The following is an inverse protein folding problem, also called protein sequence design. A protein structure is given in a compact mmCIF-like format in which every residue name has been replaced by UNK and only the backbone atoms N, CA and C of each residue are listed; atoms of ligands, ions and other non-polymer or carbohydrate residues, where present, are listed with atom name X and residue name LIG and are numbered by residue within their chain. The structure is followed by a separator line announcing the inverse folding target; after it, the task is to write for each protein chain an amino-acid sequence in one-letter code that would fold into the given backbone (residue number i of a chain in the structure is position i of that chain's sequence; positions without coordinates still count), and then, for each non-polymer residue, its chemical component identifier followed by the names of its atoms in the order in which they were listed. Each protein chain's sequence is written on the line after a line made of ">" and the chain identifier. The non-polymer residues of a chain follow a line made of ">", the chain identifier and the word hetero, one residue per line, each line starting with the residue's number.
data_IF_347444447749
#
_entry.id   IF_347444447749
#
_cell.length_a   1.000
_cell.length_b   1.000
_cell.length_c   1.000
_cell.angle_alpha   90.00
_cell.angle_beta   90.00
_cell.angle_gamma   90.00
#
_symmetry.space_group_name_H-M   'P 1'
#
loop_
_entity.id
_entity.type
_entity.pdbx_description
1 polymer ?
#
# COMPACT_ATOMS: atom_id res chain seq x y z
N UNK A 1 -13.16 29.28 26.23
CA UNK A 1 -13.53 27.69 26.51
C UNK A 1 -12.51 26.76 25.50
N UNK A 2 -12.03 25.67 25.98
CA UNK A 2 -11.54 25.38 24.91
C UNK A 2 -11.94 23.99 24.22
N UNK A 3 -12.34 24.24 23.12
CA UNK A 3 -13.33 22.82 22.76
C UNK A 3 -12.18 21.82 21.52
N UNK A 4 -11.11 21.52 22.78
CA UNK A 4 -9.89 20.77 21.43
C UNK A 4 -10.71 19.24 22.27
N UNK A 5 -10.55 18.46 21.05
CA UNK A 5 -10.70 16.82 21.08
C UNK A 5 -12.11 16.29 21.15
N UNK A 6 -12.29 15.94 19.82
CA UNK A 6 -12.44 14.26 19.55
C UNK A 6 -13.02 14.05 18.21
N UNK A 7 -12.15 14.14 17.48
CA UNK A 7 -12.33 12.85 16.56
C UNK A 7 -12.19 11.58 16.90
N UNK A 8 -12.94 10.99 17.26
CA UNK A 8 -13.12 9.63 17.40
C UNK A 8 -13.62 9.09 16.39
N UNK A 9 -12.01 8.52 15.46
CA UNK A 9 -12.93 8.00 14.31
C UNK A 9 -12.27 6.35 14.53
N UNK A 10 -13.48 6.01 15.81
CA UNK A 10 -13.42 4.22 16.03
C UNK A 10 -14.23 3.70 14.72
N UNK A 11 -13.51 3.84 13.56
CA UNK A 11 -14.50 3.14 12.49
C UNK A 11 -13.95 1.50 12.61
N UNK A 12 -13.78 0.89 13.06
CA UNK A 12 -13.84 -0.63 12.63
C UNK A 12 -12.03 -0.80 12.33
N UNK A 13 -11.52 -2.18 11.83
CA UNK A 13 -10.58 -1.97 11.01
C UNK A 13 -10.54 -1.36 9.52
N UNK A 14 -9.77 -0.39 9.26
CA UNK A 14 -9.88 0.14 8.06
C UNK A 14 -9.08 -0.67 7.02
N UNK A 15 -9.77 -1.57 6.05
CA UNK A 15 -9.55 -1.54 5.24
C UNK A 15 -8.86 -1.44 4.02
N UNK A 16 -7.14 -1.89 4.61
CA UNK A 16 -5.90 -1.09 3.94
C UNK A 16 -6.05 -1.85 2.47
N UNK A 17 -6.54 -1.62 1.31
CA UNK A 17 -7.10 -1.99 0.23
C UNK A 17 -5.78 -0.90 -0.68
N UNK A 18 -5.15 -1.20 -2.31
CA UNK A 18 -4.85 0.08 -2.88
C UNK A 18 -5.33 1.41 -3.20
N UNK A 19 -6.46 1.24 -3.20
CA UNK A 19 -7.30 2.51 -3.08
C UNK A 19 -6.87 3.64 -1.38
N UNK A 20 -6.82 3.50 -0.59
CA UNK A 20 -6.78 3.57 0.63
C UNK A 20 -4.92 4.12 1.08
N UNK A 21 -4.41 3.32 0.36
CA UNK A 21 -2.91 4.21 0.30
C UNK A 21 -2.73 5.59 -0.04
N UNK A 22 -1.94 6.18 1.28
CA UNK A 22 -1.50 7.64 0.48
C UNK A 22 -0.68 7.69 -0.61
N UNK A 23 -0.61 8.55 -1.47
CA UNK A 23 0.03 8.74 -2.47
C UNK A 23 1.56 9.01 -2.56
N UNK A 24 2.30 8.84 -1.61
CA UNK A 24 3.93 8.10 -1.53
C UNK A 24 4.18 6.68 -1.51
N UNK A 25 2.90 6.22 -1.09
CA UNK A 25 2.94 4.39 -0.51
C UNK A 25 2.70 3.86 -2.34
N UNK A 26 1.79 4.67 -2.69
CA UNK A 26 1.46 4.73 -4.65
C UNK A 26 3.14 5.23 -5.42
N UNK A 27 3.73 5.75 -4.99
CA UNK A 27 5.04 6.45 -5.73
C UNK A 27 5.82 5.30 -5.60
N UNK A 28 6.06 5.06 -4.08
CA UNK A 28 7.29 3.37 -3.83
C UNK A 28 6.73 2.66 -4.86
N UNK A 29 5.77 1.83 -4.47
CA UNK A 29 4.85 0.91 -5.26
C UNK A 29 5.32 0.97 -7.03
N UNK A 30 5.01 1.98 -7.42
CA UNK A 30 5.63 1.58 -8.87
C UNK A 30 6.61 2.21 -9.06
N UNK A 31 7.68 2.83 -8.41
CA UNK A 31 8.90 2.55 -8.31
C UNK A 31 9.64 1.45 -7.66
N UNK A 32 9.52 0.75 -7.05
CA UNK A 32 9.72 -0.46 -6.19
C UNK A 32 9.46 -2.07 -6.44
N UNK A 33 8.01 -1.84 -7.41
CA UNK A 33 7.56 -3.36 -8.13
C UNK A 33 8.70 -3.43 -9.41
N UNK A 34 9.28 -2.91 -10.31
CA UNK A 34 9.71 -3.26 -11.13
C UNK A 34 11.02 -3.83 -10.51
N UNK A 35 11.46 -3.63 -9.86
CA UNK A 35 12.77 -3.78 -9.13
C UNK A 35 12.50 -5.19 -8.24
N UNK A 36 11.20 -5.06 -7.28
CA UNK A 36 11.53 -6.32 -7.06
C UNK A 36 10.69 -7.80 -7.86
N UNK A 37 10.42 -7.26 -9.10
CA UNK A 37 10.08 -8.29 -10.05
C UNK A 37 11.40 -8.37 -11.01
N UNK A 38 12.37 -7.95 -10.58
CA UNK A 38 13.47 -7.86 -11.48
C UNK A 38 14.42 -8.99 -9.93
N UNK A 39 14.06 -8.67 -9.43
CA UNK A 39 14.64 -9.78 -7.76
C UNK A 39 16.01 -8.69 -7.45
N UNK A 40 15.71 -7.36 -7.56
CA UNK A 40 17.16 -6.36 -7.28
C UNK A 40 16.85 -6.36 -5.43
N UNK A 41 15.16 -6.35 -5.43
CA UNK A 41 15.48 -6.38 -3.84
C UNK A 41 14.38 -7.45 -3.28
N UNK A 42 14.53 -7.61 -1.76
CA UNK A 42 13.54 -8.68 -1.29
C UNK A 42 11.96 -8.17 -1.53
N UNK A 43 11.38 -9.28 -1.16
CA UNK A 43 9.44 -8.48 -0.65
C UNK A 43 9.88 -8.34 1.15
N UNK A 44 10.93 -8.53 1.63
CA UNK A 44 10.86 -8.09 3.07
C UNK A 44 11.16 -6.56 2.66
N UNK A 45 11.87 -6.02 2.06
CA UNK A 45 13.17 -4.97 2.11
C UNK A 45 11.22 -4.10 1.09
N UNK A 46 10.64 -4.45 0.53
CA UNK A 46 9.71 -3.39 -0.16
C UNK A 46 8.52 -3.36 0.78
N UNK A 47 8.12 -4.25 1.42
CA UNK A 47 7.05 -4.17 2.71
C UNK A 47 7.58 -3.44 3.63
N UNK A 48 9.26 -3.25 3.88
CA UNK A 48 9.30 -2.43 4.97
C UNK A 48 9.26 -0.68 4.37
N UNK A 49 9.43 -0.75 3.28
CA UNK A 49 9.58 1.28 1.98
C UNK A 49 8.12 1.64 2.66
N UNK A 50 7.03 0.73 2.23
CA UNK A 50 5.48 1.15 2.44
C UNK A 50 5.14 0.85 3.82
N UNK A 51 5.65 0.56 5.08
CA UNK A 51 5.23 0.85 6.50
C UNK A 51 4.44 -0.67 6.40
N UNK A 52 3.84 -1.42 5.62
CA UNK A 52 2.92 -1.97 5.25
C UNK A 52 3.26 -3.59 6.66
N UNK A 53 1.83 -4.33 6.87
CA UNK A 53 1.84 -5.65 7.31
C UNK A 53 1.89 -6.55 6.27
N UNK A 54 2.49 -7.62 6.45
CA UNK A 54 2.66 -8.83 5.22
C UNK A 54 1.00 -8.83 4.75
N UNK A 55 -0.09 -9.16 5.29
CA UNK A 55 -1.57 -9.90 4.83
C UNK A 55 -1.50 -8.23 4.24
N UNK A 56 -1.42 -7.28 4.21
CA UNK A 56 -1.68 -5.71 3.63
C UNK A 56 -1.10 -6.13 2.41
N UNK A 57 -0.05 -6.01 2.74
CA UNK A 57 1.24 -5.99 1.31
C UNK A 57 1.11 -7.03 0.23
N UNK A 58 0.55 -8.15 0.48
CA UNK A 58 0.15 -9.39 -0.58
C UNK A 58 -1.38 -8.45 -1.23
N UNK A 59 -1.85 -8.49 -0.08
CA UNK A 59 -3.44 -7.77 -0.89
C UNK A 59 -3.08 -6.82 -2.16
N UNK A 60 -2.41 -5.80 -1.87
CA UNK A 60 -2.45 -4.56 -2.57
C UNK A 60 -1.22 -4.39 -4.05
N UNK A 61 -0.25 -5.21 -3.49
CA UNK A 61 0.84 -6.24 -4.55
C UNK A 61 -0.46 -6.87 -5.46
N UNK A 62 -1.04 -7.80 -5.02
CA UNK A 62 -2.22 -8.61 -6.16
C UNK A 62 -3.41 -7.46 -7.00
N UNK A 63 -3.85 -6.62 -6.22
CA UNK A 63 -4.31 -5.55 -6.88
C UNK A 63 -3.68 -4.95 -7.36
N UNK A 64 -2.35 -4.14 -7.96
CA UNK A 64 -1.68 -3.65 -8.26
C UNK A 64 -1.65 -4.30 -9.80
N UNK A 65 -1.07 -6.01 -9.17
CA UNK A 65 -1.24 -6.51 -10.65
C UNK A 65 -2.20 -6.66 -11.45
N UNK A 66 -3.14 -7.10 -10.84
CA UNK A 66 -4.60 -6.70 -11.42
C UNK A 66 -5.01 -5.60 -12.42
N UNK A 67 -4.49 -4.56 -11.88
CA UNK A 67 -4.89 -3.05 -12.77
C UNK A 67 -3.65 -3.07 -13.69
N UNK A 68 -2.28 -3.47 -13.29
CA UNK A 68 -1.59 -3.39 -14.46
C UNK A 68 -1.53 -4.21 -15.78
N UNK A 69 -2.37 -5.58 -15.47
CA UNK A 69 -2.76 -5.96 -16.90
C UNK A 69 -3.83 -5.79 -17.17
N UNK A 70 -5.07 -4.89 -16.14
CA UNK A 70 -6.07 -4.46 -17.58
C UNK A 70 -5.70 -3.40 -18.29
N UNK A 71 -4.67 -2.65 -17.79
CA UNK A 71 -4.18 -1.71 -18.82
C UNK A 71 -3.46 -1.86 -20.03
N UNK A 72 -3.07 -3.24 -19.96
CA UNK A 72 -2.43 -3.65 -21.68
C UNK A 72 -3.57 -3.96 -22.46
N UNK A 73 -4.74 -4.05 -22.00
CA UNK A 73 -5.84 -4.27 -23.44
C UNK A 73 -6.37 -3.22 -23.82
#
# INVERSE_FOLDING_TARGET
>A
MAVAKSQGKHLGRPQCNLSTLNQKQLIIIEETYPKWKNKEITGVQFMALLELKKNTFYKIIREYEIILNQNQL
#
